data_IF_176930671808
#
_entry.id   IF_176930671808
#
_cell.length_a   1.000
_cell.length_b   1.000
_cell.length_c   1.000
_cell.angle_alpha   90.00
_cell.angle_beta   90.00
_cell.angle_gamma   90.00
#
_symmetry.space_group_name_H-M   'P 1'
#
loop_
_entity.id
_entity.type
_entity.pdbx_description
1 polymer ?
2 non-polymer ?
3 water ?
#
# COMPACT_ATOMS: atom_id res chain seq x y z
N UNK A 6 8.35 13.51 8.82
CA UNK A 6 7.02 13.43 8.22
C UNK A 6 7.09 13.68 6.72
N UNK A 7 5.96 13.51 6.04
CA UNK A 7 5.93 13.48 4.58
C UNK A 7 5.38 14.78 4.00
N UNK A 8 6.10 15.36 3.04
CA UNK A 8 5.71 16.65 2.45
C UNK A 8 5.04 16.44 1.09
N UNK A 9 3.89 17.06 0.86
CA UNK A 9 3.33 17.07 -0.49
C UNK A 9 3.55 18.43 -1.12
N UNK A 10 4.00 18.47 -2.36
CA UNK A 10 4.16 19.75 -3.05
C UNK A 10 4.28 19.57 -4.55
N UNK A 11 4.23 20.67 -5.29
CA UNK A 11 4.40 20.63 -6.72
C UNK A 11 5.91 20.49 -7.05
N UNK A 12 6.23 19.65 -8.03
CA UNK A 12 7.64 19.48 -8.43
C UNK A 12 8.12 20.69 -9.21
N UNK A 13 9.35 21.13 -8.96
CA UNK A 13 9.95 22.23 -9.73
C UNK A 13 10.61 21.69 -11.00
N UNK A 14 10.78 22.56 -11.98
CA UNK A 14 11.42 22.14 -13.23
C UNK A 14 12.82 21.57 -12.98
N UNK A 15 13.57 22.20 -12.08
CA UNK A 15 14.93 21.75 -11.80
C UNK A 15 14.94 20.35 -11.17
N UNK A 16 13.76 19.82 -10.86
CA UNK A 16 13.66 18.50 -10.25
C UNK A 16 13.22 17.43 -11.23
N UNK A 17 13.21 17.78 -12.51
CA UNK A 17 12.82 16.83 -13.54
C UNK A 17 13.49 15.44 -13.35
N UNK A 18 14.79 15.43 -13.08
CA UNK A 18 15.46 14.13 -12.94
C UNK A 18 14.93 13.32 -11.76
N UNK A 19 14.66 13.96 -10.63
CA UNK A 19 14.07 13.22 -9.53
C UNK A 19 12.68 12.70 -9.92
N UNK A 20 11.92 13.47 -10.69
CA UNK A 20 10.59 13.01 -11.08
C UNK A 20 10.84 11.78 -11.94
N UNK A 21 11.81 11.89 -12.85
CA UNK A 21 12.10 10.78 -13.74
C UNK A 21 12.36 9.55 -12.86
N UNK A 22 13.20 9.67 -11.87
CA UNK A 22 13.55 8.51 -11.06
C UNK A 22 12.36 7.90 -10.39
N UNK A 23 11.49 8.70 -9.79
CA UNK A 23 10.38 8.07 -9.08
C UNK A 23 9.51 7.33 -10.10
N UNK A 24 9.37 7.89 -11.30
CA UNK A 24 8.56 7.22 -12.30
C UNK A 24 9.19 5.88 -12.66
N UNK A 25 10.50 5.86 -12.84
CA UNK A 25 11.18 4.62 -13.18
C UNK A 25 10.95 3.60 -12.06
N UNK A 26 10.91 4.06 -10.81
CA UNK A 26 11.05 3.13 -9.68
C UNK A 26 9.73 2.50 -9.24
N UNK A 27 8.69 3.32 -9.14
CA UNK A 27 7.44 2.83 -8.58
C UNK A 27 6.27 2.88 -9.55
N UNK A 28 6.39 3.61 -10.64
CA UNK A 28 5.25 3.73 -11.55
C UNK A 28 5.28 2.73 -12.71
N UNK A 29 6.22 2.92 -13.63
CA UNK A 29 6.30 2.08 -14.83
C UNK A 29 6.36 0.57 -14.56
N UNK A 30 7.17 0.14 -13.58
CA UNK A 30 7.28 -1.31 -13.35
C UNK A 30 5.98 -1.97 -12.94
N UNK A 31 5.02 -1.16 -12.55
CA UNK A 31 3.79 -1.70 -12.09
C UNK A 31 2.56 -1.34 -12.86
N UNK A 32 2.61 -0.28 -13.63
CA UNK A 32 1.43 0.23 -14.35
C UNK A 32 0.84 -0.83 -15.28
N UNK A 33 -0.44 -1.14 -15.07
CA UNK A 33 -1.11 -2.19 -15.83
C UNK A 33 -1.00 -2.04 -17.34
N UNK A 34 -1.24 -0.83 -17.85
CA UNK A 34 -1.16 -0.61 -19.28
C UNK A 34 0.23 -0.96 -19.84
N UNK A 35 1.28 -0.34 -19.30
CA UNK A 35 2.64 -0.55 -19.82
C UNK A 35 3.15 -2.01 -19.71
N UNK A 36 2.91 -2.68 -18.58
CA UNK A 36 3.44 -4.06 -18.42
C UNK A 36 2.58 -5.17 -19.03
N UNK A 37 1.34 -4.86 -19.41
CA UNK A 37 0.49 -5.86 -20.06
C UNK A 37 0.72 -5.91 -21.57
N UNK A 38 1.53 -4.98 -22.06
CA UNK A 38 1.75 -4.83 -23.50
C UNK A 38 2.36 -6.08 -24.10
N UNK A 39 1.78 -6.47 -25.24
CA UNK A 39 2.12 -7.69 -25.97
C UNK A 39 3.57 -7.83 -26.43
N UNK A 40 4.21 -6.73 -26.81
CA UNK A 40 5.56 -6.82 -27.37
C UNK A 40 6.68 -6.38 -26.43
N UNK A 41 6.42 -6.37 -25.13
CA UNK A 41 7.41 -5.96 -24.16
C UNK A 41 6.85 -5.06 -23.06
N UNK A 42 7.24 -5.34 -21.83
CA UNK A 42 6.67 -4.64 -20.69
C UNK A 42 7.39 -3.32 -20.36
N UNK A 43 8.58 -3.12 -20.91
CA UNK A 43 9.34 -1.91 -20.57
C UNK A 43 8.71 -0.66 -21.18
N UNK A 44 8.84 0.46 -20.48
CA UNK A 44 8.41 1.74 -21.04
C UNK A 44 9.45 2.30 -22.01
N UNK A 45 9.01 3.23 -22.86
CA UNK A 45 9.88 3.80 -23.87
C UNK A 45 10.20 5.25 -23.52
N UNK A 46 11.16 5.82 -24.24
CA UNK A 46 11.53 7.22 -24.04
C UNK A 46 10.40 8.20 -24.40
N UNK A 47 9.60 7.89 -25.40
CA UNK A 47 8.52 8.83 -25.76
C UNK A 47 7.40 8.91 -24.71
N UNK A 48 7.19 7.77 -24.03
CA UNK A 48 6.28 7.64 -22.90
C UNK A 48 6.77 8.57 -21.78
N UNK A 49 8.02 8.37 -21.41
CA UNK A 49 8.68 9.17 -20.41
C UNK A 49 8.61 10.67 -20.73
N UNK A 50 8.90 11.02 -21.97
CA UNK A 50 8.84 12.42 -22.38
C UNK A 50 7.45 13.00 -22.17
N UNK A 51 6.43 12.22 -22.52
CA UNK A 51 5.06 12.67 -22.29
C UNK A 51 4.85 12.98 -20.80
N UNK A 52 5.17 12.02 -19.94
CA UNK A 52 4.94 12.22 -18.52
C UNK A 52 5.70 13.42 -17.94
N UNK A 53 6.96 13.58 -18.34
CA UNK A 53 7.77 14.66 -17.79
C UNK A 53 7.39 16.03 -18.36
N UNK A 54 6.77 16.05 -19.55
CA UNK A 54 6.37 17.33 -20.12
C UNK A 54 5.48 18.11 -19.13
N UNK A 55 4.91 17.44 -18.14
CA UNK A 55 4.01 18.15 -17.20
C UNK A 55 4.71 18.89 -16.07
N UNK A 56 5.98 18.56 -15.79
CA UNK A 56 6.68 19.21 -14.68
C UNK A 56 6.71 20.72 -14.86
N UNK A 57 7.06 21.18 -16.06
CA UNK A 57 7.13 22.62 -16.33
C UNK A 57 5.76 23.28 -16.17
N UNK A 58 4.69 22.53 -16.39
CA UNK A 58 3.34 23.08 -16.27
C UNK A 58 2.87 23.24 -14.82
N UNK A 59 3.68 22.80 -13.86
CA UNK A 59 3.36 22.90 -12.45
C UNK A 59 2.21 22.02 -11.99
N UNK A 60 1.98 20.92 -12.71
CA UNK A 60 0.88 20.02 -12.34
C UNK A 60 1.38 18.59 -12.01
N UNK A 61 2.65 18.52 -11.63
CA UNK A 61 3.24 17.29 -11.11
C UNK A 61 3.41 17.46 -9.61
N UNK A 62 2.73 16.60 -8.86
CA UNK A 62 2.77 16.66 -7.40
C UNK A 62 3.61 15.50 -6.88
N UNK A 63 4.47 15.78 -5.92
CA UNK A 63 5.31 14.75 -5.36
C UNK A 63 5.06 14.68 -3.86
N UNK A 64 5.21 13.47 -3.36
CA UNK A 64 5.24 13.20 -1.92
C UNK A 64 6.69 12.86 -1.62
N UNK A 65 7.26 13.61 -0.68
CA UNK A 65 8.68 13.61 -0.39
C UNK A 65 8.93 13.25 1.08
N UNK A 66 9.92 12.40 1.31
CA UNK A 66 10.38 12.09 2.66
C UNK A 66 11.53 13.05 2.95
N UNK A 67 11.20 14.22 3.49
CA UNK A 67 12.20 15.27 3.67
C UNK A 67 13.38 14.83 4.54
N UNK A 68 13.12 13.93 5.49
CA UNK A 68 14.17 13.40 6.35
C UNK A 68 15.15 12.52 5.56
N UNK A 69 14.69 11.94 4.46
CA UNK A 69 15.55 11.12 3.62
C UNK A 69 15.89 11.82 2.31
N UNK A 70 15.37 13.04 2.14
CA UNK A 70 15.51 13.79 0.88
C UNK A 70 15.22 12.88 -0.30
N UNK A 71 13.99 12.39 -0.37
CA UNK A 71 13.62 11.33 -1.31
C UNK A 71 12.14 11.41 -1.71
N UNK A 72 11.84 11.29 -3.00
CA UNK A 72 10.46 11.21 -3.43
C UNK A 72 9.92 9.80 -3.10
N UNK A 73 8.67 9.72 -2.69
CA UNK A 73 8.07 8.42 -2.40
C UNK A 73 6.66 8.33 -2.97
N UNK A 74 6.23 9.40 -3.64
CA UNK A 74 4.97 9.31 -4.37
C UNK A 74 4.94 10.37 -5.45
N UNK A 75 4.12 10.17 -6.47
CA UNK A 75 4.02 11.18 -7.54
C UNK A 75 2.67 11.08 -8.21
N UNK A 76 2.15 12.23 -8.65
CA UNK A 76 0.91 12.27 -9.41
C UNK A 76 1.08 13.28 -10.53
N UNK A 77 0.71 12.88 -11.74
CA UNK A 77 0.87 13.76 -12.89
C UNK A 77 -0.49 13.97 -13.53
N UNK A 78 -0.83 15.24 -13.71
CA UNK A 78 -2.13 15.60 -14.27
C UNK A 78 -1.94 16.73 -15.29
N UNK A 79 -2.95 16.96 -16.13
CA UNK A 79 -2.89 18.02 -17.11
C UNK A 79 -4.28 18.29 -17.62
N UNK A 80 -4.48 19.40 -18.36
CA UNK A 80 -5.82 19.70 -18.86
C UNK A 80 -6.19 18.75 -19.98
N UNK A 81 -7.47 18.45 -20.12
CA UNK A 81 -7.96 17.80 -21.34
C UNK A 81 -9.10 18.65 -21.88
N UNK A 82 -9.33 18.56 -23.18
CA UNK A 82 -10.40 19.35 -23.78
C UNK A 82 -10.84 18.75 -25.11
N UNK A 83 -12.03 19.13 -25.58
CA UNK A 83 -12.49 18.60 -26.86
C UNK A 83 -11.40 18.78 -27.91
N UNK A 84 -11.19 17.77 -28.75
CA UNK A 84 -10.14 17.82 -29.76
C UNK A 84 -8.94 16.97 -29.41
N UNK A 85 -8.74 16.74 -28.12
CA UNK A 85 -7.53 16.07 -27.65
C UNK A 85 -7.37 14.65 -28.20
N UNK A 86 -8.44 13.84 -28.15
CA UNK A 86 -8.30 12.49 -28.73
C UNK A 86 -7.77 12.47 -30.19
N UNK A 87 -8.30 13.31 -31.06
CA UNK A 87 -7.82 13.35 -32.44
C UNK A 87 -6.34 13.75 -32.54
N UNK A 88 -5.97 14.77 -31.78
CA UNK A 88 -4.56 15.16 -31.69
C UNK A 88 -3.67 14.02 -31.19
N UNK A 89 -4.17 13.26 -30.22
CA UNK A 89 -3.40 12.12 -29.70
C UNK A 89 -3.23 11.06 -30.78
N UNK A 90 -4.27 10.81 -31.56
CA UNK A 90 -4.16 9.84 -32.67
C UNK A 90 -3.10 10.31 -33.69
N UNK A 91 -3.13 11.60 -33.98
CA UNK A 91 -2.15 12.17 -34.91
C UNK A 91 -0.74 11.98 -34.35
N UNK A 92 -0.54 12.35 -33.09
CA UNK A 92 0.76 12.19 -32.44
C UNK A 92 1.18 10.72 -32.51
N UNK A 93 0.22 9.82 -32.38
CA UNK A 93 0.50 8.39 -32.37
C UNK A 93 1.08 7.97 -33.71
N UNK A 94 0.59 8.60 -34.78
CA UNK A 94 1.09 8.32 -36.12
C UNK A 94 2.54 8.76 -36.39
N UNK A 95 3.10 9.61 -35.53
CA UNK A 95 4.41 10.20 -35.80
C UNK A 95 5.44 9.93 -34.70
N UNK A 96 5.01 9.29 -33.61
CA UNK A 96 5.88 9.10 -32.46
C UNK A 96 7.00 8.09 -32.76
N UNK A 97 8.04 8.09 -31.92
CA UNK A 97 9.22 7.25 -32.20
C UNK A 97 8.95 5.75 -32.12
N UNK A 98 8.23 5.30 -31.08
CA UNK A 98 8.03 3.88 -30.92
C UNK A 98 6.61 3.43 -31.20
N UNK A 99 6.46 2.18 -31.64
CA UNK A 99 5.12 1.67 -31.88
C UNK A 99 4.38 1.51 -30.56
N UNK A 100 5.09 1.11 -29.51
CA UNK A 100 4.43 0.88 -28.22
C UNK A 100 3.73 2.15 -27.72
N UNK A 101 4.44 3.26 -27.78
CA UNK A 101 3.87 4.51 -27.28
C UNK A 101 2.72 4.97 -28.17
N UNK A 102 2.84 4.76 -29.48
CA UNK A 102 1.72 5.04 -30.38
C UNK A 102 0.47 4.25 -30.05
N UNK A 103 0.65 2.96 -29.79
CA UNK A 103 -0.46 2.08 -29.41
C UNK A 103 -1.10 2.53 -28.09
N UNK A 104 -0.25 2.85 -27.12
CA UNK A 104 -0.76 3.31 -25.82
C UNK A 104 -1.52 4.62 -25.97
N UNK A 105 -0.96 5.53 -26.75
CA UNK A 105 -1.60 6.81 -27.04
C UNK A 105 -2.98 6.62 -27.65
N UNK A 106 -3.10 5.70 -28.60
CA UNK A 106 -4.43 5.39 -29.15
C UNK A 106 -5.39 4.85 -28.11
N UNK A 107 -4.91 3.96 -27.25
CA UNK A 107 -5.74 3.49 -26.14
C UNK A 107 -6.23 4.62 -25.20
N UNK A 108 -5.32 5.49 -24.81
CA UNK A 108 -5.63 6.64 -23.95
C UNK A 108 -6.64 7.56 -24.61
N UNK A 109 -6.42 7.81 -25.89
CA UNK A 109 -7.35 8.60 -26.70
C UNK A 109 -8.73 7.97 -26.67
N UNK A 110 -8.82 6.66 -26.83
CA UNK A 110 -10.11 5.96 -26.79
C UNK A 110 -10.78 6.15 -25.44
N UNK A 111 -9.99 6.00 -24.38
CA UNK A 111 -10.51 6.17 -23.04
C UNK A 111 -11.11 7.56 -22.89
N UNK A 112 -10.38 8.56 -23.37
CA UNK A 112 -10.79 9.94 -23.20
C UNK A 112 -12.03 10.24 -24.03
N UNK A 113 -12.05 9.72 -25.24
CA UNK A 113 -13.15 9.94 -26.18
C UNK A 113 -14.42 9.31 -25.66
N UNK A 114 -14.29 8.13 -25.08
CA UNK A 114 -15.46 7.40 -24.57
C UNK A 114 -16.01 8.09 -23.33
N UNK A 115 -15.11 8.53 -22.46
CA UNK A 115 -15.53 9.19 -21.24
C UNK A 115 -16.24 10.48 -21.58
N UNK A 116 -15.67 11.24 -22.51
CA UNK A 116 -16.26 12.50 -22.96
C UNK A 116 -16.64 13.40 -21.78
N UNK A 117 -15.72 13.58 -20.83
CA UNK A 117 -16.01 14.37 -19.63
C UNK A 117 -16.56 15.77 -19.95
N UNK A 118 -15.88 16.47 -20.85
CA UNK A 118 -16.28 17.85 -21.17
C UNK A 118 -17.69 17.93 -21.74
N UNK A 119 -18.04 16.96 -22.59
CA UNK A 119 -19.36 16.95 -23.21
C UNK A 119 -20.45 16.55 -22.24
N UNK A 120 -20.15 15.55 -21.42
CA UNK A 120 -21.12 15.07 -20.45
C UNK A 120 -21.45 16.10 -19.38
N UNK A 121 -20.46 16.91 -18.99
CA UNK A 121 -20.71 17.83 -17.88
C UNK A 121 -20.85 19.30 -18.27
N UNK A 122 -20.64 19.59 -19.55
CA UNK A 122 -20.77 20.95 -20.06
C UNK A 122 -19.56 21.82 -19.74
N UNK A 123 -18.36 21.30 -20.01
CA UNK A 123 -17.13 21.99 -19.66
C UNK A 123 -16.31 22.34 -20.90
N UNK A 124 -15.56 23.43 -20.83
CA UNK A 124 -14.59 23.78 -21.86
C UNK A 124 -13.30 22.98 -21.72
N UNK A 125 -13.03 22.54 -20.49
CA UNK A 125 -11.84 21.74 -20.18
C UNK A 125 -12.01 21.06 -18.83
N UNK A 126 -11.19 20.04 -18.57
CA UNK A 126 -11.24 19.32 -17.31
C UNK A 126 -9.81 19.04 -16.90
N UNK A 127 -9.61 18.66 -15.64
CA UNK A 127 -8.27 18.34 -15.14
C UNK A 127 -8.16 16.83 -15.03
N UNK A 128 -7.20 16.25 -15.73
CA UNK A 128 -7.11 14.81 -15.84
C UNK A 128 -5.85 14.25 -15.18
N UNK A 129 -6.05 13.42 -14.15
CA UNK A 129 -4.93 12.74 -13.53
C UNK A 129 -4.49 11.59 -14.44
N UNK A 130 -3.28 11.72 -14.97
CA UNK A 130 -2.68 10.69 -15.83
C UNK A 130 -1.99 9.62 -14.98
N UNK A 131 -1.31 10.05 -13.92
CA UNK A 131 -0.51 9.15 -13.09
C UNK A 131 -0.78 9.37 -11.59
N UNK A 132 -0.93 8.29 -10.84
CA UNK A 132 -0.99 8.38 -9.37
C UNK A 132 -0.23 7.16 -8.86
N UNK A 133 0.92 7.37 -8.25
CA UNK A 133 1.77 6.26 -7.82
C UNK A 133 2.40 6.50 -6.45
N UNK A 134 2.30 5.48 -5.59
CA UNK A 134 2.79 5.57 -4.24
C UNK A 134 3.73 4.41 -4.00
N UNK A 135 4.87 4.69 -3.38
CA UNK A 135 5.79 3.62 -2.98
C UNK A 135 5.04 2.70 -2.00
N UNK A 136 4.88 1.42 -2.35
CA UNK A 136 4.03 0.55 -1.52
C UNK A 136 4.60 0.25 -0.13
N UNK A 137 5.87 0.55 0.11
CA UNK A 137 6.47 0.36 1.44
C UNK A 137 6.18 1.53 2.39
N UNK A 138 5.57 2.59 1.88
CA UNK A 138 5.15 3.68 2.74
C UNK A 138 3.65 3.56 3.01
N UNK A 139 3.28 2.54 3.77
CA UNK A 139 1.89 2.29 4.11
C UNK A 139 1.51 3.01 5.38
N UNK A 140 0.20 3.22 5.56
CA UNK A 140 -0.28 3.80 6.80
C UNK A 140 -0.20 5.31 6.90
N UNK A 141 0.04 5.98 5.78
CA UNK A 141 0.17 7.44 5.80
C UNK A 141 -0.77 8.18 4.87
N UNK A 142 -1.81 7.50 4.39
CA UNK A 142 -2.81 8.13 3.53
C UNK A 142 -2.19 8.76 2.29
N UNK A 143 -1.11 8.17 1.76
CA UNK A 143 -0.35 8.82 0.69
C UNK A 143 -1.13 8.96 -0.61
N UNK A 144 -1.77 7.88 -1.05
CA UNK A 144 -2.57 7.91 -2.26
C UNK A 144 -3.66 8.94 -2.13
N UNK A 145 -4.35 8.90 -0.99
CA UNK A 145 -5.47 9.83 -0.79
C UNK A 145 -4.96 11.26 -0.71
N UNK A 146 -3.81 11.48 -0.09
CA UNK A 146 -3.26 12.84 0.01
C UNK A 146 -2.78 13.38 -1.33
N UNK A 147 -2.22 12.51 -2.17
CA UNK A 147 -1.83 12.91 -3.54
C UNK A 147 -3.06 13.30 -4.37
N UNK A 148 -4.08 12.43 -4.37
CA UNK A 148 -5.27 12.71 -5.15
C UNK A 148 -5.98 13.94 -4.63
N UNK A 149 -6.06 14.07 -3.32
CA UNK A 149 -6.71 15.24 -2.73
C UNK A 149 -5.94 16.49 -3.09
N UNK A 150 -4.62 16.39 -3.09
CA UNK A 150 -3.80 17.54 -3.42
C UNK A 150 -4.12 17.93 -4.86
N UNK A 151 -4.23 16.95 -5.76
CA UNK A 151 -4.54 17.28 -7.17
C UNK A 151 -5.93 17.91 -7.30
N UNK A 152 -6.89 17.42 -6.52
CA UNK A 152 -8.23 18.04 -6.51
C UNK A 152 -8.19 19.49 -6.04
N UNK A 153 -7.51 19.73 -4.91
CA UNK A 153 -7.41 21.08 -4.34
C UNK A 153 -6.73 22.04 -5.28
N UNK A 154 -5.65 21.56 -5.91
CA UNK A 154 -4.85 22.36 -6.81
C UNK A 154 -5.65 22.71 -8.06
N UNK A 155 -6.26 21.71 -8.68
CA UNK A 155 -7.03 21.96 -9.90
C UNK A 155 -8.15 22.95 -9.57
N UNK A 156 -8.76 22.77 -8.40
CA UNK A 156 -9.80 23.73 -7.96
C UNK A 156 -9.25 25.15 -7.95
N UNK A 157 -8.15 25.36 -7.22
CA UNK A 157 -7.57 26.71 -7.15
C UNK A 157 -7.20 27.25 -8.53
N UNK A 158 -6.82 26.37 -9.45
CA UNK A 158 -6.39 26.80 -10.78
C UNK A 158 -7.57 27.20 -11.68
N UNK A 159 -8.79 26.95 -11.21
CA UNK A 159 -9.99 27.36 -11.92
C UNK A 159 -10.70 26.25 -12.67
N UNK A 160 -10.21 25.01 -12.54
CA UNK A 160 -10.88 23.89 -13.21
C UNK A 160 -12.24 23.62 -12.58
N UNK A 161 -13.20 23.21 -13.40
CA UNK A 161 -14.55 22.96 -12.91
C UNK A 161 -14.79 21.47 -12.71
N UNK A 162 -13.84 20.64 -13.17
CA UNK A 162 -13.96 19.19 -13.03
C UNK A 162 -12.60 18.49 -13.07
N UNK A 163 -12.50 17.37 -12.36
CA UNK A 163 -11.30 16.54 -12.39
C UNK A 163 -11.65 15.10 -12.73
N UNK A 164 -10.78 14.41 -13.48
CA UNK A 164 -11.00 13.03 -13.86
C UNK A 164 -9.73 12.23 -13.86
N UNK A 165 -9.86 10.93 -14.08
CA UNK A 165 -8.69 10.06 -14.18
C UNK A 165 -9.00 8.70 -14.76
N UNK A 166 -7.97 8.07 -15.31
CA UNK A 166 -8.06 6.69 -15.75
C UNK A 166 -7.38 5.83 -14.69
N UNK A 167 -8.20 5.12 -13.91
CA UNK A 167 -7.71 4.35 -12.78
C UNK A 167 -7.65 2.87 -13.10
N UNK A 168 -6.44 2.36 -13.11
CA UNK A 168 -6.13 1.05 -13.60
C UNK A 168 -6.08 0.01 -12.50
N UNK A 169 -6.12 0.41 -11.25
CA UNK A 169 -6.08 -0.54 -10.16
C UNK A 169 -7.26 -0.46 -9.21
N UNK A 170 -7.40 -1.47 -8.39
CA UNK A 170 -8.55 -1.54 -7.58
C UNK A 170 -8.42 -0.47 -6.51
N UNK A 171 -7.26 -0.35 -5.91
CA UNK A 171 -7.08 0.63 -4.87
C UNK A 171 -7.63 1.99 -5.35
N UNK A 172 -7.02 2.40 -6.44
CA UNK A 172 -7.04 3.74 -7.01
C UNK A 172 -8.48 4.11 -7.34
N UNK A 173 -9.19 3.16 -7.95
CA UNK A 173 -10.62 3.34 -8.17
C UNK A 173 -11.28 3.62 -6.83
N UNK A 174 -10.92 2.82 -5.82
CA UNK A 174 -11.53 2.97 -4.49
C UNK A 174 -11.36 4.39 -3.91
N UNK A 175 -10.18 4.97 -4.11
CA UNK A 175 -9.89 6.33 -3.69
C UNK A 175 -10.79 7.28 -4.43
N UNK A 176 -10.77 7.17 -5.76
CA UNK A 176 -11.58 8.04 -6.61
C UNK A 176 -13.00 8.09 -6.11
N UNK A 177 -13.59 6.91 -5.92
CA UNK A 177 -14.95 6.81 -5.41
C UNK A 177 -15.07 7.49 -4.05
N UNK A 178 -14.15 7.16 -3.15
CA UNK A 178 -14.12 7.75 -1.81
C UNK A 178 -14.09 9.27 -1.85
N UNK A 179 -13.28 9.83 -2.73
CA UNK A 179 -13.14 11.29 -2.78
C UNK A 179 -14.18 11.94 -3.69
N UNK A 180 -15.27 11.21 -3.94
CA UNK A 180 -16.44 11.79 -4.58
C UNK A 180 -16.48 11.73 -6.09
N UNK A 181 -15.60 10.92 -6.67
CA UNK A 181 -15.57 10.75 -8.12
C UNK A 181 -16.51 9.60 -8.54
N UNK A 182 -17.32 9.85 -9.58
CA UNK A 182 -18.20 8.83 -10.13
C UNK A 182 -17.50 8.19 -11.33
N UNK A 183 -17.37 6.86 -11.33
CA UNK A 183 -16.88 6.16 -12.52
C UNK A 183 -17.97 6.16 -13.59
N UNK A 184 -17.67 6.78 -14.74
CA UNK A 184 -18.66 6.98 -15.78
C UNK A 184 -18.43 6.10 -16.99
N UNK A 185 -17.26 5.50 -17.09
CA UNK A 185 -16.92 4.64 -18.22
C UNK A 185 -15.84 3.65 -17.80
N UNK A 186 -15.81 2.48 -18.43
CA UNK A 186 -14.76 1.50 -18.17
C UNK A 186 -14.43 0.68 -19.41
N UNK A 187 -13.26 0.03 -19.36
CA UNK A 187 -12.78 -0.74 -20.51
C UNK A 187 -11.97 -1.92 -20.03
N UNK A 188 -12.42 -3.12 -20.39
CA UNK A 188 -11.65 -4.32 -20.14
C UNK A 188 -10.41 -4.31 -21.02
N UNK A 189 -9.24 -4.30 -20.39
CA UNK A 189 -7.97 -4.20 -21.09
C UNK A 189 -7.76 -5.28 -22.16
N UNK A 190 -8.01 -6.53 -21.78
CA UNK A 190 -7.80 -7.65 -22.70
C UNK A 190 -8.79 -7.66 -23.86
N UNK A 191 -9.89 -6.94 -23.71
CA UNK A 191 -10.87 -6.84 -24.77
C UNK A 191 -10.54 -5.73 -25.78
N UNK A 192 -9.55 -4.91 -25.46
CA UNK A 192 -9.15 -3.82 -26.36
C UNK A 192 -8.63 -4.34 -27.70
N UNK A 193 -9.08 -3.70 -28.77
CA UNK A 193 -8.64 -3.99 -30.13
C UNK A 193 -8.40 -2.66 -30.84
N UNK A 194 -7.26 -2.50 -31.49
CA UNK A 194 -7.06 -1.27 -32.26
C UNK A 194 -7.83 -1.32 -33.59
N UNK A 195 -7.60 -0.35 -34.47
CA UNK A 195 -8.35 -0.29 -35.74
C UNK A 195 -7.99 -1.44 -36.69
N UNK A 196 -6.84 -2.06 -36.44
CA UNK A 196 -6.38 -3.21 -37.22
C UNK A 196 -7.06 -4.48 -36.77
N UNK A 197 -7.73 -4.40 -35.62
CA UNK A 197 -8.34 -5.57 -35.01
C UNK A 197 -7.39 -6.32 -34.11
N UNK A 198 -6.23 -5.72 -33.82
CA UNK A 198 -5.18 -6.39 -33.06
C UNK A 198 -5.35 -6.27 -31.55
N UNK A 199 -5.19 -7.37 -30.86
CA UNK A 199 -5.13 -7.43 -29.43
C UNK A 199 -3.76 -7.06 -28.93
N UNK A 200 -3.63 -5.97 -28.17
CA UNK A 200 -2.30 -5.44 -27.88
C UNK A 200 -1.92 -5.52 -26.41
N UNK A 201 -2.88 -5.85 -25.56
CA UNK A 201 -2.62 -5.90 -24.13
C UNK A 201 -3.11 -7.21 -23.54
N UNK A 202 -2.27 -7.81 -22.71
CA UNK A 202 -2.55 -9.11 -22.12
C UNK A 202 -2.21 -9.07 -20.64
N UNK A 203 -3.11 -8.49 -19.83
CA UNK A 203 -2.79 -8.37 -18.41
C UNK A 203 -2.72 -9.73 -17.73
N UNK A 204 -1.55 -10.06 -17.18
CA UNK A 204 -1.37 -11.32 -16.44
C UNK A 204 -2.57 -11.58 -15.53
N UNK A 205 -3.11 -10.50 -14.97
CA UNK A 205 -4.37 -10.56 -14.27
C UNK A 205 -5.50 -10.36 -15.26
N UNK A 206 -6.05 -11.47 -15.78
CA UNK A 206 -7.18 -11.36 -16.69
C UNK A 206 -8.33 -10.68 -15.94
N UNK A 207 -9.34 -10.23 -16.67
CA UNK A 207 -10.41 -9.43 -16.05
C UNK A 207 -9.84 -8.20 -15.36
N UNK A 208 -8.76 -7.63 -15.90
CA UNK A 208 -8.27 -6.33 -15.44
C UNK A 208 -8.95 -5.21 -16.21
N UNK A 209 -9.55 -4.28 -15.47
CA UNK A 209 -10.41 -3.26 -16.05
C UNK A 209 -9.89 -1.86 -15.73
N UNK A 210 -10.03 -0.95 -16.70
CA UNK A 210 -9.66 0.44 -16.50
C UNK A 210 -10.92 1.26 -16.29
N UNK A 211 -10.94 2.12 -15.28
CA UNK A 211 -12.14 2.91 -15.03
C UNK A 211 -11.87 4.40 -15.08
N UNK A 212 -12.58 5.12 -15.93
CA UNK A 212 -12.49 6.57 -15.99
C UNK A 212 -13.49 7.18 -15.01
N UNK A 213 -12.98 7.92 -14.03
CA UNK A 213 -13.85 8.53 -13.02
C UNK A 213 -13.72 10.06 -13.03
N UNK A 214 -14.75 10.73 -12.53
CA UNK A 214 -14.86 12.19 -12.66
C UNK A 214 -15.66 12.84 -11.54
N UNK A 215 -15.35 14.10 -11.25
CA UNK A 215 -16.00 14.84 -10.18
C UNK A 215 -16.00 16.34 -10.48
N UNK A 216 -17.16 16.98 -10.30
CA UNK A 216 -17.24 18.42 -10.44
C UNK A 216 -16.51 19.04 -9.26
N UNK A 217 -15.85 20.16 -9.50
CA UNK A 217 -15.11 20.84 -8.44
C UNK A 217 -15.83 22.11 -8.01
N UNK B 6 11.21 -3.80 39.37
CA UNK B 6 12.41 -4.17 38.67
C UNK B 6 12.20 -4.45 37.18
N UNK B 7 10.97 -4.68 36.81
CA UNK B 7 10.58 -4.84 35.42
C UNK B 7 10.02 -3.51 34.91
N UNK B 8 10.62 -2.99 33.84
CA UNK B 8 10.22 -1.72 33.27
C UNK B 8 9.57 -1.95 31.90
N UNK B 9 8.42 -1.35 31.65
CA UNK B 9 7.85 -1.34 30.30
C UNK B 9 8.05 0.06 29.74
N UNK B 10 8.59 0.17 28.53
CA UNK B 10 8.76 1.50 27.93
C UNK B 10 8.90 1.40 26.42
N UNK B 11 8.79 2.54 25.75
CA UNK B 11 9.02 2.59 24.31
C UNK B 11 10.53 2.45 24.06
N UNK B 12 10.89 1.60 23.11
CA UNK B 12 12.30 1.49 22.73
C UNK B 12 12.75 2.75 21.97
N UNK B 13 13.96 3.22 22.26
CA UNK B 13 14.52 4.37 21.57
C UNK B 13 15.21 3.90 20.26
N UNK B 14 15.30 4.79 19.28
CA UNK B 14 15.98 4.48 18.03
C UNK B 14 17.38 3.89 18.25
N UNK B 15 18.12 4.47 19.19
CA UNK B 15 19.50 4.02 19.47
C UNK B 15 19.54 2.59 20.00
N UNK B 16 18.37 2.04 20.32
CA UNK B 16 18.30 0.68 20.84
C UNK B 16 17.92 -0.32 19.74
N UNK B 17 17.97 0.13 18.49
CA UNK B 17 17.60 -0.75 17.37
C UNK B 17 18.21 -2.15 17.49
N UNK B 18 19.52 -2.22 17.71
CA UNK B 18 20.18 -3.52 17.77
C UNK B 18 19.61 -4.40 18.87
N UNK B 19 19.29 -3.80 20.02
CA UNK B 19 18.74 -4.61 21.11
C UNK B 19 17.35 -5.11 20.71
N UNK B 20 16.59 -4.29 19.99
CA UNK B 20 15.29 -4.78 19.54
C UNK B 20 15.56 -5.97 18.59
N UNK B 21 16.53 -5.81 17.69
CA UNK B 21 16.80 -6.86 16.71
C UNK B 21 17.07 -8.11 17.52
N UNK B 22 17.90 -7.96 18.52
CA UNK B 22 18.32 -9.08 19.29
C UNK B 22 17.16 -9.78 20.00
N UNK B 23 16.27 -9.04 20.61
CA UNK B 23 15.17 -9.73 21.27
C UNK B 23 14.29 -10.40 20.21
N UNK B 24 14.15 -9.77 19.04
CA UNK B 24 13.28 -10.39 18.04
C UNK B 24 13.89 -11.71 17.58
N UNK B 25 15.22 -11.77 17.51
CA UNK B 25 15.85 -13.02 17.08
C UNK B 25 15.60 -14.09 18.12
N UNK B 26 15.70 -13.72 19.37
CA UNK B 26 15.78 -14.71 20.41
C UNK B 26 14.45 -15.28 20.85
N UNK B 27 13.45 -14.44 21.06
CA UNK B 27 12.17 -14.89 21.62
C UNK B 27 10.97 -14.76 20.67
N UNK B 28 11.04 -13.90 19.66
CA UNK B 28 9.91 -13.84 18.72
C UNK B 28 10.00 -14.84 17.57
N UNK B 29 10.95 -14.65 16.66
CA UNK B 29 10.99 -15.42 15.41
C UNK B 29 11.04 -16.95 15.56
N UNK B 30 11.77 -17.46 16.57
CA UNK B 30 11.83 -18.92 16.75
C UNK B 30 10.49 -19.54 17.14
N UNK B 31 9.58 -18.75 17.69
CA UNK B 31 8.34 -19.32 18.20
C UNK B 31 7.10 -18.86 17.45
N UNK B 32 7.27 -18.03 16.44
CA UNK B 32 6.10 -17.44 15.82
C UNK B 32 5.45 -18.38 14.80
N UNK B 33 4.16 -18.64 15.01
CA UNK B 33 3.44 -19.64 14.21
C UNK B 33 3.58 -19.48 12.70
N UNK B 34 3.33 -18.27 12.21
CA UNK B 34 3.42 -18.04 10.76
C UNK B 34 4.83 -18.36 10.22
N UNK B 35 5.85 -17.76 10.82
CA UNK B 35 7.21 -17.95 10.32
C UNK B 35 7.66 -19.40 10.36
N UNK B 36 7.38 -20.11 11.46
CA UNK B 36 7.89 -21.46 11.58
C UNK B 36 7.00 -22.51 10.90
N UNK B 37 5.78 -22.13 10.51
CA UNK B 37 4.90 -23.03 9.78
C UNK B 37 5.24 -23.12 8.30
N UNK B 38 6.05 -22.17 7.81
CA UNK B 38 6.35 -22.05 6.39
C UNK B 38 7.04 -23.31 5.85
N UNK B 39 6.50 -23.82 4.74
CA UNK B 39 6.97 -25.10 4.18
C UNK B 39 8.38 -25.07 3.57
N UNK B 40 8.88 -23.90 3.16
CA UNK B 40 10.21 -23.81 2.55
C UNK B 40 11.28 -23.13 3.42
N UNK B 41 11.33 -23.46 4.70
CA UNK B 41 12.27 -22.84 5.61
C UNK B 41 11.58 -22.22 6.82
N UNK B 42 12.04 -22.55 8.02
CA UNK B 42 11.38 -22.07 9.23
C UNK B 42 11.98 -20.74 9.75
N UNK B 43 13.23 -20.47 9.40
CA UNK B 43 13.90 -19.27 9.87
C UNK B 43 13.31 -18.04 9.22
N UNK B 44 13.41 -16.88 9.88
CA UNK B 44 12.97 -15.64 9.28
C UNK B 44 13.99 -15.08 8.30
N UNK B 45 13.58 -14.11 7.51
CA UNK B 45 14.47 -13.49 6.54
C UNK B 45 14.78 -12.04 6.88
N UNK B 46 15.76 -11.49 6.18
CA UNK B 46 16.15 -10.11 6.36
C UNK B 46 15.06 -9.09 6.01
N UNK B 47 14.24 -9.36 4.99
CA UNK B 47 13.20 -8.38 4.66
C UNK B 47 12.07 -8.39 5.70
N UNK B 48 11.83 -9.55 6.28
CA UNK B 48 10.92 -9.73 7.41
C UNK B 48 11.42 -8.86 8.58
N UNK B 49 12.65 -9.12 9.01
CA UNK B 49 13.31 -8.31 10.03
C UNK B 49 13.30 -6.80 9.77
N UNK B 50 13.58 -6.39 8.52
CA UNK B 50 13.58 -4.98 8.17
C UNK B 50 12.19 -4.41 8.44
N UNK B 51 11.17 -5.16 8.04
CA UNK B 51 9.81 -4.69 8.34
C UNK B 51 9.62 -4.50 9.86
N UNK B 52 9.90 -5.54 10.63
CA UNK B 52 9.70 -5.39 12.08
C UNK B 52 10.42 -4.18 12.66
N UNK B 53 11.66 -3.94 12.22
CA UNK B 53 12.46 -2.87 12.79
C UNK B 53 12.10 -1.47 12.29
N UNK B 54 11.41 -1.35 11.15
CA UNK B 54 11.03 -0.01 10.71
C UNK B 54 10.18 0.74 11.73
N UNK B 55 9.63 0.05 12.73
CA UNK B 55 8.73 0.73 13.67
C UNK B 55 9.45 1.36 14.85
N UNK B 56 10.71 0.97 15.04
CA UNK B 56 11.45 1.56 16.15
C UNK B 56 11.46 3.09 16.04
N UNK B 57 11.77 3.62 14.85
CA UNK B 57 11.83 5.07 14.71
C UNK B 57 10.47 5.76 14.83
N UNK B 58 9.38 5.00 14.66
CA UNK B 58 8.02 5.55 14.75
C UNK B 58 7.55 5.68 16.21
N UNK B 59 8.31 5.09 17.12
CA UNK B 59 8.01 5.17 18.54
C UNK B 59 6.88 4.26 18.97
N UNK B 60 6.60 3.21 18.20
CA UNK B 60 5.55 2.27 18.57
C UNK B 60 6.08 0.89 18.86
N UNK B 61 7.35 0.79 19.23
CA UNK B 61 7.90 -0.48 19.70
C UNK B 61 8.03 -0.39 21.22
N UNK B 62 7.41 -1.33 21.92
CA UNK B 62 7.39 -1.33 23.37
C UNK B 62 8.24 -2.49 23.84
N UNK B 63 9.10 -2.26 24.83
CA UNK B 63 9.92 -3.32 25.38
C UNK B 63 9.60 -3.48 26.85
N UNK B 64 9.76 -4.72 27.33
CA UNK B 64 9.86 -5.00 28.77
C UNK B 64 11.32 -5.33 29.01
N UNK B 65 11.86 -4.71 30.05
CA UNK B 65 13.26 -4.74 30.37
C UNK B 65 13.45 -5.12 31.84
N UNK B 66 14.38 -6.03 32.09
CA UNK B 66 14.85 -6.31 33.45
C UNK B 66 15.93 -5.27 33.73
N UNK B 67 15.59 -4.23 34.50
CA UNK B 67 16.51 -3.11 34.68
C UNK B 67 17.77 -3.47 35.48
N UNK B 68 17.67 -4.49 36.33
CA UNK B 68 18.85 -4.96 37.05
C UNK B 68 19.83 -5.60 36.08
N UNK B 69 19.33 -6.56 35.31
CA UNK B 69 20.16 -7.32 34.37
C UNK B 69 20.50 -6.52 33.10
N UNK B 70 19.86 -5.38 32.90
CA UNK B 70 20.09 -4.55 31.71
C UNK B 70 19.75 -5.26 30.40
N UNK B 71 18.66 -6.02 30.37
CA UNK B 71 18.28 -6.76 29.15
C UNK B 71 16.78 -6.75 28.85
N UNK B 72 16.44 -6.72 27.56
CA UNK B 72 15.06 -6.81 27.15
C UNK B 72 14.57 -8.21 27.43
N UNK B 73 13.34 -8.32 27.92
CA UNK B 73 12.75 -9.63 28.20
C UNK B 73 11.38 -9.76 27.57
N UNK B 74 10.91 -8.67 26.97
CA UNK B 74 9.67 -8.74 26.22
C UNK B 74 9.64 -7.66 25.14
N UNK B 75 8.80 -7.85 24.13
CA UNK B 75 8.71 -6.83 23.07
C UNK B 75 7.36 -6.90 22.36
N UNK B 76 6.87 -5.73 21.97
CA UNK B 76 5.66 -5.63 21.17
C UNK B 76 5.84 -4.56 20.13
N UNK B 77 5.49 -4.87 18.89
CA UNK B 77 5.63 -3.91 17.79
C UNK B 77 4.28 -3.67 17.13
N UNK B 78 3.92 -2.39 16.98
CA UNK B 78 2.61 -1.99 16.47
C UNK B 78 2.78 -0.87 15.48
N UNK B 79 1.76 -0.64 14.64
CA UNK B 79 1.76 0.46 13.70
C UNK B 79 0.35 0.70 13.15
N UNK B 80 0.16 1.80 12.43
CA UNK B 80 -1.17 2.14 11.87
C UNK B 80 -1.50 1.17 10.75
N UNK B 81 -2.79 0.91 10.57
CA UNK B 81 -3.28 0.22 9.38
C UNK B 81 -4.46 1.04 8.87
N UNK B 82 -4.70 0.97 7.56
CA UNK B 82 -5.76 1.76 6.95
C UNK B 82 -6.15 1.13 5.61
N UNK B 83 -7.33 1.50 5.09
CA UNK B 83 -7.73 0.99 3.77
C UNK B 83 -6.62 1.23 2.74
N UNK B 84 -6.43 0.28 1.83
CA UNK B 84 -5.39 0.39 0.84
C UNK B 84 -4.15 -0.38 1.22
N UNK B 85 -4.00 -0.67 2.51
CA UNK B 85 -2.82 -1.41 2.98
C UNK B 85 -2.68 -2.78 2.34
N UNK B 86 -3.76 -3.55 2.27
CA UNK B 86 -3.60 -4.90 1.71
C UNK B 86 -3.07 -4.90 0.27
N UNK B 87 -3.63 -4.03 -0.57
CA UNK B 87 -3.16 -3.96 -1.96
C UNK B 87 -1.69 -3.55 -2.04
N UNK B 88 -1.30 -2.58 -1.20
CA UNK B 88 0.11 -2.17 -1.13
C UNK B 88 1.01 -3.30 -0.66
N UNK B 89 0.57 -4.09 0.32
CA UNK B 89 1.34 -5.25 0.77
C UNK B 89 1.55 -6.26 -0.35
N UNK B 90 0.48 -6.55 -1.09
CA UNK B 90 0.60 -7.47 -2.23
C UNK B 90 1.59 -6.92 -3.28
N UNK B 91 1.54 -5.61 -3.48
CA UNK B 91 2.48 -4.93 -4.38
C UNK B 91 3.93 -5.07 -3.90
N UNK B 92 4.17 -4.81 -2.62
CA UNK B 92 5.51 -4.96 -2.09
C UNK B 92 5.96 -6.40 -2.25
N UNK B 93 5.00 -7.31 -2.11
CA UNK B 93 5.29 -8.75 -2.10
C UNK B 93 5.86 -9.16 -3.45
N UNK B 94 5.33 -8.55 -4.51
CA UNK B 94 5.85 -8.82 -5.85
C UNK B 94 7.36 -8.51 -6.02
N UNK B 95 7.89 -7.52 -5.30
CA UNK B 95 9.28 -7.09 -5.51
C UNK B 95 10.26 -7.30 -4.33
N UNK B 96 9.83 -7.99 -3.27
CA UNK B 96 10.68 -8.03 -2.08
C UNK B 96 11.81 -9.03 -2.28
N UNK B 97 12.78 -9.04 -1.35
CA UNK B 97 13.98 -9.85 -1.55
C UNK B 97 13.73 -11.35 -1.57
N UNK B 98 12.92 -11.84 -0.63
CA UNK B 98 12.68 -13.30 -0.55
C UNK B 98 11.26 -13.68 -0.88
N UNK B 99 11.10 -14.87 -1.45
CA UNK B 99 9.76 -15.41 -1.66
C UNK B 99 9.06 -15.61 -0.33
N UNK B 100 9.81 -15.96 0.72
CA UNK B 100 9.15 -16.23 1.99
C UNK B 100 8.46 -14.98 2.53
N UNK B 101 9.18 -13.86 2.55
CA UNK B 101 8.58 -12.61 3.05
C UNK B 101 7.40 -12.21 2.17
N UNK B 102 7.54 -12.38 0.86
CA UNK B 102 6.41 -12.07 -0.04
C UNK B 102 5.17 -12.90 0.27
N UNK B 103 5.37 -14.20 0.46
CA UNK B 103 4.29 -15.09 0.82
C UNK B 103 3.63 -14.67 2.15
N UNK B 104 4.45 -14.33 3.14
CA UNK B 104 3.87 -13.90 4.41
C UNK B 104 3.11 -12.57 4.26
N UNK B 105 3.68 -11.64 3.51
CA UNK B 105 3.01 -10.37 3.23
C UNK B 105 1.64 -10.64 2.66
N UNK B 106 1.54 -11.58 1.73
CA UNK B 106 0.24 -11.82 1.13
C UNK B 106 -0.74 -12.45 2.11
N UNK B 107 -0.22 -13.32 2.98
CA UNK B 107 -1.06 -13.87 4.05
C UNK B 107 -1.60 -12.78 4.98
N UNK B 108 -0.69 -11.91 5.44
CA UNK B 108 -1.06 -10.83 6.34
C UNK B 108 -2.07 -9.90 5.66
N UNK B 109 -1.87 -9.68 4.37
CA UNK B 109 -2.77 -8.84 3.60
C UNK B 109 -4.17 -9.45 3.61
N UNK B 110 -4.25 -10.76 3.38
CA UNK B 110 -5.54 -11.45 3.46
C UNK B 110 -6.19 -11.28 4.83
N UNK B 111 -5.43 -11.50 5.90
CA UNK B 111 -5.98 -11.35 7.24
C UNK B 111 -6.55 -9.93 7.43
N UNK B 112 -5.78 -8.95 6.99
CA UNK B 112 -6.12 -7.57 7.22
C UNK B 112 -7.39 -7.22 6.44
N UNK B 113 -7.40 -7.56 5.15
CA UNK B 113 -8.56 -7.24 4.33
C UNK B 113 -9.81 -7.98 4.79
N UNK B 114 -9.65 -9.23 5.20
CA UNK B 114 -10.79 -10.01 5.70
C UNK B 114 -11.35 -9.41 7.00
N UNK B 115 -10.47 -9.05 7.92
CA UNK B 115 -10.87 -8.42 9.17
C UNK B 115 -11.61 -7.11 8.91
N UNK B 116 -11.06 -6.29 8.02
CA UNK B 116 -11.68 -5.01 7.65
C UNK B 116 -12.00 -4.13 8.84
N UNK B 117 -11.07 -4.00 9.77
CA UNK B 117 -11.31 -3.22 10.97
C UNK B 117 -11.86 -1.81 10.67
N UNK B 118 -11.17 -1.07 9.80
CA UNK B 118 -11.55 0.31 9.51
C UNK B 118 -12.96 0.37 8.91
N UNK B 119 -13.25 -0.52 7.97
CA UNK B 119 -14.56 -0.55 7.35
C UNK B 119 -15.64 -0.93 8.35
N UNK B 120 -15.33 -1.93 9.16
CA UNK B 120 -16.27 -2.46 10.11
C UNK B 120 -16.72 -1.39 11.08
N UNK B 121 -15.78 -0.59 11.59
CA UNK B 121 -16.11 0.34 12.66
C UNK B 121 -16.24 1.80 12.25
N UNK B 122 -15.95 2.09 10.98
CA UNK B 122 -16.03 3.45 10.47
C UNK B 122 -14.84 4.33 10.83
N UNK B 123 -13.64 3.78 10.70
CA UNK B 123 -12.40 4.47 11.09
C UNK B 123 -11.54 4.81 9.88
N UNK B 124 -10.81 5.93 9.97
CA UNK B 124 -9.83 6.26 8.95
C UNK B 124 -8.60 5.37 9.07
N UNK B 125 -8.31 4.93 10.29
CA UNK B 125 -7.23 4.03 10.56
C UNK B 125 -7.32 3.41 11.93
N UNK B 126 -6.49 2.41 12.17
CA UNK B 126 -6.52 1.69 13.44
C UNK B 126 -5.10 1.32 13.81
N UNK B 127 -4.92 0.84 15.03
CA UNK B 127 -3.60 0.54 15.55
C UNK B 127 -3.48 -0.96 15.61
N UNK B 128 -2.49 -1.52 14.92
CA UNK B 128 -2.42 -2.96 14.78
C UNK B 128 -1.15 -3.47 15.41
N UNK B 129 -1.30 -4.40 16.36
CA UNK B 129 -0.16 -4.98 17.03
C UNK B 129 0.39 -6.08 16.13
N UNK B 130 1.55 -5.84 15.53
CA UNK B 130 2.13 -6.83 14.63
C UNK B 130 2.80 -7.96 15.40
N UNK B 131 3.42 -7.61 16.52
CA UNK B 131 4.25 -8.56 17.23
C UNK B 131 4.03 -8.41 18.72
N UNK B 132 3.92 -9.55 19.41
CA UNK B 132 3.89 -9.57 20.87
C UNK B 132 4.62 -10.83 21.36
N UNK B 133 5.75 -10.65 22.04
CA UNK B 133 6.57 -11.79 22.46
C UNK B 133 7.15 -11.60 23.85
N UNK B 134 7.22 -12.69 24.59
CA UNK B 134 7.75 -12.68 25.95
C UNK B 134 8.78 -13.77 26.15
N UNK B 135 9.89 -13.45 26.80
CA UNK B 135 10.92 -14.45 27.10
C UNK B 135 10.36 -15.44 28.16
N UNK B 136 10.24 -16.73 27.79
CA UNK B 136 9.57 -17.70 28.65
C UNK B 136 10.27 -17.92 30.00
N UNK B 137 11.57 -17.67 30.06
CA UNK B 137 12.29 -17.77 31.32
C UNK B 137 11.75 -16.72 32.31
N UNK B 138 10.98 -15.77 31.79
CA UNK B 138 10.37 -14.75 32.63
C UNK B 138 8.88 -14.95 32.85
N UNK B 139 8.47 -16.21 33.02
CA UNK B 139 7.10 -16.50 33.46
C UNK B 139 6.81 -15.81 34.78
N UNK B 140 5.53 -15.72 35.13
CA UNK B 140 5.15 -15.23 36.44
C UNK B 140 4.89 -13.73 36.54
N UNK B 141 5.38 -12.96 35.58
CA UNK B 141 5.27 -11.50 35.70
C UNK B 141 4.21 -10.84 34.81
N UNK B 142 3.28 -11.64 34.30
CA UNK B 142 2.16 -11.14 33.48
C UNK B 142 2.66 -10.25 32.35
N UNK B 143 3.79 -10.59 31.76
CA UNK B 143 4.43 -9.69 30.82
C UNK B 143 3.63 -9.49 29.53
N UNK B 144 3.06 -10.57 29.00
CA UNK B 144 2.23 -10.47 27.81
C UNK B 144 1.09 -9.48 28.02
N UNK B 145 0.38 -9.68 29.12
CA UNK B 145 -0.70 -8.77 29.48
C UNK B 145 -0.22 -7.32 29.63
N UNK B 146 0.92 -7.11 30.27
CA UNK B 146 1.44 -5.74 30.49
C UNK B 146 1.85 -5.06 29.18
N UNK B 147 2.50 -5.83 28.31
CA UNK B 147 2.89 -5.34 26.99
C UNK B 147 1.67 -4.94 26.19
N UNK B 148 0.69 -5.85 26.08
CA UNK B 148 -0.51 -5.53 25.32
C UNK B 148 -1.25 -4.35 25.92
N UNK B 149 -1.41 -4.36 27.25
CA UNK B 149 -2.07 -3.24 27.91
C UNK B 149 -1.33 -1.93 27.62
N UNK B 150 0.00 -2.00 27.59
CA UNK B 150 0.80 -0.81 27.36
C UNK B 150 0.50 -0.30 25.96
N UNK B 151 0.47 -1.21 24.98
CA UNK B 151 0.12 -0.81 23.60
C UNK B 151 -1.27 -0.17 23.52
N UNK B 152 -2.23 -0.74 24.24
CA UNK B 152 -3.56 -0.14 24.32
C UNK B 152 -3.54 1.30 24.87
N UNK B 153 -2.86 1.49 26.00
CA UNK B 153 -2.79 2.80 26.64
C UNK B 153 -2.08 3.81 25.75
N UNK B 154 -1.00 3.36 25.11
CA UNK B 154 -0.21 4.23 24.25
C UNK B 154 -0.99 4.66 23.02
N UNK B 155 -1.54 3.70 22.29
CA UNK B 155 -2.30 4.05 21.08
C UNK B 155 -3.49 4.95 21.44
N UNK B 156 -4.16 4.65 22.54
CA UNK B 156 -5.21 5.54 23.00
C UNK B 156 -4.67 6.96 23.14
N UNK B 157 -3.55 7.11 23.86
CA UNK B 157 -2.95 8.43 24.03
C UNK B 157 -2.56 9.12 22.72
N UNK B 158 -2.26 8.33 21.69
CA UNK B 158 -1.89 8.88 20.40
C UNK B 158 -3.14 9.20 19.59
N UNK B 159 -4.31 8.91 20.15
CA UNK B 159 -5.56 9.23 19.48
C UNK B 159 -6.06 8.21 18.46
N UNK B 160 -5.58 6.98 18.52
CA UNK B 160 -6.21 5.91 17.73
C UNK B 160 -7.54 5.51 18.39
N UNK B 161 -8.49 5.07 17.57
CA UNK B 161 -9.83 4.76 18.08
C UNK B 161 -10.10 3.26 18.18
N UNK B 162 -9.20 2.44 17.62
CA UNK B 162 -9.31 1.00 17.74
C UNK B 162 -7.91 0.39 17.70
N UNK B 163 -7.72 -0.72 18.43
CA UNK B 163 -6.50 -1.50 18.33
C UNK B 163 -6.86 -2.92 17.90
N UNK B 164 -6.02 -3.53 17.07
CA UNK B 164 -6.29 -4.89 16.62
C UNK B 164 -5.00 -5.67 16.56
N UNK B 165 -5.14 -6.98 16.36
CA UNK B 165 -3.99 -7.82 16.19
C UNK B 165 -4.35 -9.14 15.53
N UNK B 166 -3.35 -9.81 14.99
CA UNK B 166 -3.50 -11.16 14.48
C UNK B 166 -2.86 -12.11 15.47
N UNK B 167 -3.70 -12.82 16.21
CA UNK B 167 -3.25 -13.70 17.28
C UNK B 167 -3.21 -15.15 16.81
N UNK B 168 -1.97 -15.66 16.76
CA UNK B 168 -1.61 -16.88 16.03
C UNK B 168 -1.44 -18.07 16.94
N UNK B 169 -1.74 -17.93 18.23
CA UNK B 169 -1.69 -19.05 19.17
C UNK B 169 -2.88 -19.02 20.13
N UNK B 170 -3.16 -20.16 20.75
CA UNK B 170 -4.31 -20.30 21.66
C UNK B 170 -4.16 -19.38 22.88
N UNK B 171 -2.93 -19.28 23.35
CA UNK B 171 -2.63 -18.48 24.52
C UNK B 171 -2.74 -16.99 24.22
N UNK B 172 -2.24 -16.56 23.07
CA UNK B 172 -2.29 -15.14 22.74
C UNK B 172 -3.74 -14.70 22.49
N UNK B 173 -4.54 -15.56 21.87
CA UNK B 173 -5.96 -15.29 21.69
C UNK B 173 -6.63 -15.13 23.06
N UNK B 174 -6.35 -16.06 23.97
CA UNK B 174 -6.97 -15.95 25.29
C UNK B 174 -6.56 -14.64 25.96
N UNK B 175 -5.30 -14.26 25.80
CA UNK B 175 -4.83 -12.97 26.33
C UNK B 175 -5.61 -11.78 25.76
N UNK B 176 -5.72 -11.74 24.43
CA UNK B 176 -6.47 -10.71 23.72
C UNK B 176 -7.89 -10.57 24.25
N UNK B 177 -8.55 -11.69 24.43
CA UNK B 177 -9.91 -11.68 24.95
C UNK B 177 -9.96 -11.16 26.38
N UNK B 178 -9.03 -11.65 27.21
CA UNK B 178 -8.96 -11.22 28.60
C UNK B 178 -8.86 -9.70 28.72
N UNK B 179 -8.21 -9.07 27.75
CA UNK B 179 -8.08 -7.61 27.78
C UNK B 179 -9.20 -6.88 27.02
N UNK B 180 -10.26 -7.60 26.68
CA UNK B 180 -11.43 -6.95 26.11
C UNK B 180 -11.51 -6.92 24.59
N UNK B 181 -10.62 -7.65 23.92
CA UNK B 181 -10.64 -7.67 22.46
C UNK B 181 -11.60 -8.75 21.93
N UNK B 182 -12.35 -8.39 20.89
CA UNK B 182 -13.33 -9.26 20.28
C UNK B 182 -12.75 -9.86 18.99
N UNK B 183 -12.66 -11.20 18.92
CA UNK B 183 -12.25 -11.86 17.68
C UNK B 183 -13.33 -11.73 16.64
N UNK B 184 -13.00 -11.12 15.51
CA UNK B 184 -14.00 -10.77 14.52
C UNK B 184 -13.79 -11.51 13.22
N UNK B 185 -12.67 -12.23 13.13
CA UNK B 185 -12.34 -12.94 11.90
C UNK B 185 -11.26 -13.94 12.19
N UNK B 186 -11.20 -15.01 11.40
CA UNK B 186 -10.19 -16.02 11.63
C UNK B 186 -9.93 -16.85 10.40
N UNK B 187 -8.79 -17.54 10.40
CA UNK B 187 -8.41 -18.35 9.27
C UNK B 187 -7.65 -19.57 9.77
N UNK B 188 -7.97 -20.74 9.23
CA UNK B 188 -7.20 -21.94 9.53
C UNK B 188 -5.92 -21.89 8.70
N UNK B 189 -4.79 -21.77 9.36
CA UNK B 189 -3.53 -21.55 8.66
C UNK B 189 -3.28 -22.63 7.61
N UNK B 190 -3.50 -23.89 8.00
CA UNK B 190 -3.34 -25.01 7.09
C UNK B 190 -4.20 -24.97 5.83
N UNK B 191 -5.35 -24.29 5.88
CA UNK B 191 -6.25 -24.23 4.74
C UNK B 191 -5.97 -23.05 3.81
N UNK B 192 -5.00 -22.22 4.19
CA UNK B 192 -4.63 -21.06 3.37
C UNK B 192 -3.96 -21.47 2.05
N UNK B 193 -4.50 -20.96 0.96
CA UNK B 193 -3.91 -21.15 -0.36
C UNK B 193 -3.67 -19.78 -0.96
N UNK B 194 -2.50 -19.60 -1.56
CA UNK B 194 -2.24 -18.35 -2.28
C UNK B 194 -2.88 -18.36 -3.66
N UNK B 195 -2.61 -17.32 -4.46
CA UNK B 195 -3.26 -17.18 -5.76
C UNK B 195 -2.82 -18.27 -6.77
N UNK B 196 -1.81 -19.06 -6.42
CA UNK B 196 -1.40 -20.20 -7.26
C UNK B 196 -2.03 -21.48 -6.79
N UNK B 197 -2.92 -21.37 -5.79
CA UNK B 197 -3.52 -22.54 -5.18
C UNK B 197 -2.57 -23.30 -4.29
N UNK B 198 -1.40 -22.74 -4.00
CA UNK B 198 -0.42 -23.48 -3.20
C UNK B 198 -0.63 -23.39 -1.68
N UNK B 199 -0.37 -24.51 -1.01
CA UNK B 199 -0.39 -24.59 0.45
C UNK B 199 1.01 -24.29 0.98
N UNK B 200 1.18 -23.14 1.62
CA UNK B 200 2.51 -22.68 1.99
C UNK B 200 2.82 -22.77 3.48
N UNK B 201 1.81 -23.11 4.27
CA UNK B 201 1.97 -23.17 5.72
C UNK B 201 1.40 -24.47 6.28
N UNK B 202 2.21 -25.16 7.07
CA UNK B 202 1.77 -26.40 7.71
C UNK B 202 2.01 -26.35 9.21
N UNK B 203 0.99 -25.93 9.96
CA UNK B 203 1.12 -25.61 11.38
C UNK B 203 1.00 -26.80 12.34
N UNK B 204 1.67 -26.70 13.48
CA UNK B 204 1.38 -27.54 14.62
C UNK B 204 -0.01 -27.20 15.12
N UNK B 205 -0.56 -28.04 15.99
CA UNK B 205 -1.91 -27.84 16.52
C UNK B 205 -2.12 -26.45 17.15
N UNK B 206 -1.09 -25.95 17.84
CA UNK B 206 -1.18 -24.69 18.59
C UNK B 206 -1.23 -23.44 17.68
N UNK B 207 -0.93 -23.64 16.40
CA UNK B 207 -0.92 -22.55 15.43
C UNK B 207 -1.90 -22.76 14.30
N UNK B 208 -2.84 -23.68 14.51
CA UNK B 208 -3.80 -24.06 13.48
C UNK B 208 -4.75 -22.93 13.11
N UNK B 209 -5.03 -22.05 14.05
CA UNK B 209 -5.97 -20.96 13.78
C UNK B 209 -5.38 -19.59 14.09
N UNK B 210 -5.57 -18.66 13.16
CA UNK B 210 -5.19 -17.28 13.37
C UNK B 210 -6.47 -16.48 13.56
N UNK B 211 -6.55 -15.74 14.67
CA UNK B 211 -7.74 -14.94 14.91
C UNK B 211 -7.36 -13.48 14.96
N UNK B 212 -8.09 -12.65 14.22
CA UNK B 212 -7.90 -11.22 14.26
C UNK B 212 -8.85 -10.62 15.29
N UNK B 213 -8.30 -9.93 16.28
CA UNK B 213 -9.12 -9.40 17.37
C UNK B 213 -8.95 -7.90 17.53
N UNK B 214 -10.02 -7.24 17.97
CA UNK B 214 -10.08 -5.78 17.96
C UNK B 214 -10.77 -5.26 19.20
N UNK B 215 -10.38 -4.06 19.61
CA UNK B 215 -11.02 -3.37 20.73
C UNK B 215 -11.12 -1.89 20.40
N UNK B 216 -12.30 -1.30 20.61
CA UNK B 216 -12.44 0.14 20.50
C UNK B 216 -11.71 0.81 21.65
N UNK B 217 -11.05 1.94 21.37
CA UNK B 217 -10.25 2.63 22.36
C UNK B 217 -10.93 3.90 22.89
X LIG C 1 -13.36 14.95 -23.13
X LIG C 1 -12.87 15.72 -22.07
X LIG C 1 -12.93 15.65 -24.43
X LIG C 1 -14.03 16.38 -24.92
X LIG C 1 -12.55 14.58 -25.46
X LIG C 1 -13.71 14.12 -26.13
X LIG D 1 -4.08 5.54 -12.27
X LIG D 1 -4.42 4.36 -11.59
X LIG D 1 -2.73 5.32 -12.91
X LIG D 1 -1.76 6.08 -12.21
X LIG D 1 -2.81 5.71 -14.37
X LIG D 1 -1.84 5.02 -15.12
X LIG E 1 -0.51 5.14 -19.10
X LIG E 1 0.34 4.05 -19.35
X LIG E 1 0.29 6.43 -19.35
X LIG E 1 1.66 6.18 -19.06
X LIG E 1 -0.26 7.54 -18.45
X LIG E 1 0.48 8.72 -18.66
X LIG F 1 -7.64 -1.82 7.52
X LIG F 1 -8.53 -2.16 8.56
X LIG F 1 -8.41 -1.84 6.19
X LIG F 1 -9.76 -1.49 6.43
X LIG F 1 -8.34 -3.25 5.61
X LIG F 1 -8.89 -3.26 4.31
X LIG G 1 2.02 -12.45 17.17
X LIG G 1 2.91 -11.81 18.04
X LIG G 1 0.59 -12.11 17.57
X LIG G 1 0.52 -10.74 17.88
X LIG G 1 0.20 -12.94 18.77
X LIG G 1 0.15 -14.31 18.39
X LIG H 1 -5.41 9.02 14.28
X LIG H 1 -5.42 9.55 12.99
X LIG H 1 -3.98 8.94 14.72
X LIG H 1 -3.74 9.82 15.74
X LIG H 1 -3.06 9.32 13.60
X LIG H 1 -1.79 9.43 14.20
#
# INVERSE_FOLDING_TARGET
MVAPESIVLRVARLDELEQVREILHRIYYPEEGITISYVHGKSHTLDDERFSLSFVEQGTVVVAEDSAAKKFIGVSIAGPIQPGDPDAMVEEAATTETKKWGDILKLLALLERTADVCGRYGLEKAYHVHILAVDPTYRGHSLGQRLLQFQMDLSKKLGFKAISGDFTSVFSVKLAEKLGMECISQLALGDYRDEKGEKLFEPLDVHQVIKTCVKLL
MVAPESIVLRVARLDELEQVREILHRIYYPEEGITISYVHGKSHTLDDERFSLSFVEQGTVVVAEDSAAKKFIGVSIAGPIQPGDPDAMVEEAATTETKKWGDILKLLALLERTADVCGRYGLEKAYHVHILAVDPTYRGHSLGQRLLQFQMDLSKKLGFKAISGDFTSVFSVKLAEKLGMECISQLALGDYRDEKGEKLFEPLDVHQVIKTCVKLL
GOL C1 O1 C2 O2 C3 O3
GOL C1 O1 C2 O2 C3 O3
GOL C1 O1 C2 O2 C3 O3
GOL C1 O1 C2 O2 C3 O3
GOL C1 O1 C2 O2 C3 O3
GOL C1 O1 C2 O2 C3 O3
#
